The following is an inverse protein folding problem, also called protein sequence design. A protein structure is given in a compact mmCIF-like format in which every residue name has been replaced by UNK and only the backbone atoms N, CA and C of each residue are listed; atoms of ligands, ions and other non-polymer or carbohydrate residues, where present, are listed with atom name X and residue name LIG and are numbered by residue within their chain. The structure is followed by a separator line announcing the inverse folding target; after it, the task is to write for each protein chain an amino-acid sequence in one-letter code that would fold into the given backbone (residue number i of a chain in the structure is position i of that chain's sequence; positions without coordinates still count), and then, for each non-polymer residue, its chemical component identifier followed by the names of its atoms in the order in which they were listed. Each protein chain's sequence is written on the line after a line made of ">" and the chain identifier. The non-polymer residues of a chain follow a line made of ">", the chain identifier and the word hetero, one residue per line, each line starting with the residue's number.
data_IF_864239805263
#
_entry.id   IF_864239805263
#
_cell.length_a   1.000
_cell.length_b   1.000
_cell.length_c   1.000
_cell.angle_alpha   90.00
_cell.angle_beta   90.00
_cell.angle_gamma   90.00
#
_symmetry.space_group_name_H-M   'P 1'
#
loop_
_entity.id
_entity.type
_entity.pdbx_description
1 polymer ?
#
# COMPACT_ATOMS: atom_id res chain seq x y z
N UNK A 1 39.74 -1.17 -7.14
CA UNK A 1 39.46 0.26 -6.43
C UNK A 1 38.73 1.24 -7.74
N UNK A 2 37.98 2.18 -6.78
CA UNK A 2 37.22 3.39 -8.18
C UNK A 2 38.08 4.15 -8.16
N UNK A 3 38.98 4.44 -6.82
CA UNK A 3 40.09 5.66 -6.82
C UNK A 3 41.60 5.27 -5.96
N UNK A 4 41.93 6.28 -6.64
CA UNK A 4 43.52 5.97 -6.65
C UNK A 4 44.02 6.40 -5.17
N UNK A 5 44.66 6.09 -4.58
CA UNK A 5 45.62 6.89 -3.05
C UNK A 5 46.73 6.85 -3.96
N UNK A 6 46.81 8.69 -4.45
CA UNK A 6 48.59 8.58 -5.08
C UNK A 6 49.44 8.47 -4.56
N UNK A 7 49.13 9.07 -3.18
CA UNK A 7 50.64 8.95 -2.84
C UNK A 7 51.42 7.66 -2.08
N UNK A 8 50.15 6.78 -2.36
CA UNK A 8 50.73 4.97 -1.82
C UNK A 8 51.16 4.57 -4.07
N UNK A 9 50.09 5.08 -4.52
CA UNK A 9 50.15 4.71 -5.75
C UNK A 9 52.00 5.08 -6.31
N UNK A 10 52.36 6.38 -6.16
CA UNK A 10 54.08 7.13 -6.34
C UNK A 10 55.04 6.02 -5.81
N UNK A 11 54.50 5.36 -4.50
CA UNK A 11 55.35 4.94 -4.14
C UNK A 11 55.65 2.89 -4.70
N UNK A 12 55.00 2.51 -5.49
CA UNK A 12 54.58 1.73 -6.24
C UNK A 12 53.99 0.57 -4.81
N UNK A 13 53.36 1.06 -4.35
CA UNK A 13 52.62 -0.08 -3.22
C UNK A 13 51.34 -0.77 -4.05
N UNK A 14 51.18 -1.88 -3.63
CA UNK A 14 50.31 -2.84 -4.06
C UNK A 14 49.07 -2.27 -3.32
N UNK A 15 47.88 -2.63 -3.80
CA UNK A 15 46.62 -2.34 -3.40
C UNK A 15 46.56 -0.89 -2.66
N UNK A 16 46.87 0.43 -3.86
CA UNK A 16 46.87 1.64 -3.64
C UNK A 16 45.33 2.15 -4.13
N UNK A 17 44.54 1.12 -4.29
CA UNK A 17 43.45 2.06 -4.45
C UNK A 17 42.06 1.69 -3.48
N UNK A 18 41.31 2.80 -3.70
CA UNK A 18 39.94 2.52 -2.50
C UNK A 18 39.09 2.20 -2.85
N UNK A 19 38.26 0.90 -2.30
CA UNK A 19 37.01 0.85 -3.05
C UNK A 19 36.17 0.99 -1.80
N UNK A 20 35.31 1.58 -2.09
CA UNK A 20 33.77 1.97 -1.11
C UNK A 20 33.08 0.40 -0.93
N UNK A 21 33.42 0.23 0.68
CA UNK A 21 32.69 -0.62 1.03
C UNK A 21 31.13 -0.64 0.96
N UNK A 22 30.37 -0.63 -0.02
CA UNK A 22 28.84 -0.61 0.54
C UNK A 22 28.23 -1.67 1.67
N UNK A 23 28.40 -1.09 2.65
CA UNK A 23 27.52 -1.72 3.94
C UNK A 23 26.20 -1.63 3.59
N UNK A 24 25.34 -2.65 3.43
CA UNK A 24 23.94 -3.06 3.27
C UNK A 24 23.75 -2.67 4.34
N UNK A 25 22.82 -1.48 4.13
CA UNK A 25 21.71 -1.23 5.52
C UNK A 25 20.69 -1.81 4.96
N UNK A 26 20.15 -2.42 6.59
CA UNK A 26 19.12 -3.00 6.63
C UNK A 26 17.90 -2.39 6.46
N UNK A 27 17.16 -1.36 5.26
CA UNK A 27 16.04 -1.27 5.38
C UNK A 27 14.91 -1.69 5.95
N UNK A 28 14.03 -0.91 6.65
CA UNK A 28 12.28 -1.27 7.23
C UNK A 28 11.95 -1.48 5.97
N UNK A 29 11.10 -2.59 6.27
CA UNK A 29 9.76 -2.62 5.25
C UNK A 29 8.35 -2.60 6.03
N UNK A 30 8.00 -1.68 5.36
CA UNK A 30 6.39 -1.38 5.58
C UNK A 30 5.22 -1.69 4.58
N UNK A 31 4.19 -2.45 5.48
CA UNK A 31 3.17 -2.77 4.36
C UNK A 31 2.13 -2.16 4.96
N UNK A 32 1.41 -1.29 3.94
CA UNK A 32 0.26 -0.11 4.09
C UNK A 32 -1.08 -1.16 3.18
N UNK A 33 -2.08 -1.43 3.04
CA UNK A 33 -3.34 -1.82 2.52
C UNK A 33 -3.91 0.01 2.64
N UNK A 34 -4.44 0.54 1.45
CA UNK A 34 -5.56 1.03 1.06
C UNK A 34 -6.60 0.63 0.96
N UNK A 35 -7.87 1.00 1.81
CA UNK A 35 -9.10 -0.10 1.44
C UNK A 35 -9.73 1.12 0.40
N UNK A 36 -10.23 0.54 -0.78
CA UNK A 36 -10.66 1.27 -2.00
C UNK A 36 -12.58 0.86 -2.09
N UNK A 37 -13.29 0.61 -0.72
CA UNK A 37 -14.37 0.45 -0.68
C UNK A 37 -15.36 1.31 -0.42
N UNK A 38 -15.63 2.20 -1.10
CA UNK A 38 -16.19 3.50 -1.50
C UNK A 38 -17.77 2.92 -1.89
N UNK A 39 -18.68 3.57 -0.50
CA UNK A 39 -20.22 3.47 -1.13
C UNK A 39 -20.44 3.99 -2.49
N UNK A 40 -21.35 3.95 -2.90
CA UNK A 40 -22.21 4.75 -4.26
C UNK A 40 -21.99 6.21 -4.08
N UNK A 41 -22.24 6.69 -3.34
CA UNK A 41 -22.97 8.35 -2.73
C UNK A 41 -21.31 9.12 -2.73
N UNK A 42 -20.07 8.17 -2.69
CA UNK A 42 -18.50 9.02 -2.56
C UNK A 42 -18.61 9.44 -4.01
N UNK A 43 -17.99 10.97 -4.14
CA UNK A 43 -17.68 11.60 -5.38
C UNK A 43 -16.19 11.46 -6.06
N UNK A 44 -16.23 10.74 -7.26
CA UNK A 44 -14.68 11.07 -7.70
C UNK A 44 -13.56 12.31 -7.34
N UNK A 45 -14.00 13.07 -7.07
CA UNK A 45 -12.73 13.99 -6.07
C UNK A 45 -12.61 13.40 -4.87
N UNK A 46 -13.56 13.04 -4.02
CA UNK A 46 -13.13 12.51 -2.88
C UNK A 46 -12.37 11.70 -3.05
N UNK A 47 -12.38 10.64 -3.79
CA UNK A 47 -11.54 9.41 -4.29
C UNK A 47 -10.10 9.99 -4.61
N UNK A 48 -9.70 10.89 -5.38
CA UNK A 48 -8.86 11.76 -6.00
C UNK A 48 -8.12 12.08 -4.82
N UNK A 49 -8.48 13.18 -3.96
CA UNK A 49 -8.30 13.39 -2.58
C UNK A 49 -7.52 12.70 -1.63
N UNK A 50 -8.46 11.68 -1.49
CA UNK A 50 -7.72 10.32 -0.52
C UNK A 50 -6.49 9.49 -1.51
N UNK A 51 -6.81 9.48 -2.41
CA UNK A 51 -5.65 8.79 -3.00
C UNK A 51 -4.20 9.74 -3.33
N UNK A 52 -4.74 10.68 -2.95
CA UNK A 52 -3.13 11.62 -3.20
C UNK A 52 -2.42 12.10 -1.64
N UNK A 53 -3.48 11.79 -0.34
CA UNK A 53 -2.40 11.63 1.15
C UNK A 53 -2.49 10.07 1.54
N UNK A 54 -3.21 9.38 0.46
CA UNK A 54 -2.24 7.91 0.31
C UNK A 54 -0.82 7.98 -0.13
N UNK A 55 -0.64 8.35 -1.52
CA UNK A 55 0.59 8.16 -2.09
C UNK A 55 1.19 9.65 -1.00
N UNK A 56 1.12 10.63 -0.58
CA UNK A 56 2.31 11.37 0.31
C UNK A 56 2.22 10.75 1.42
N UNK A 57 1.86 10.40 2.04
CA UNK A 57 2.37 9.48 2.91
C UNK A 57 3.40 8.09 2.65
N UNK A 58 3.06 7.78 1.55
CA UNK A 58 4.11 6.79 1.15
C UNK A 58 5.14 7.81 0.52
N UNK A 59 5.23 8.42 -0.01
CA UNK A 59 6.57 9.38 -0.21
C UNK A 59 7.06 10.25 1.43
N UNK A 60 6.56 10.29 2.09
CA UNK A 60 7.28 11.05 3.66
C UNK A 60 8.35 9.73 4.05
N UNK A 61 6.81 8.40 4.56
CA UNK A 61 7.74 7.45 5.07
C UNK A 61 9.12 6.91 4.12
N UNK A 62 8.98 6.70 2.71
CA UNK A 62 10.44 6.65 1.87
C UNK A 62 11.32 7.75 2.08
N UNK A 63 11.25 8.68 2.11
CA UNK A 63 12.04 10.17 3.00
C UNK A 63 12.44 9.92 3.46
N UNK A 64 12.09 9.18 4.88
CA UNK A 64 12.53 8.66 6.26
C UNK A 64 13.46 7.97 5.73
N UNK A 65 13.93 6.77 4.95
CA UNK A 65 14.69 5.81 4.90
C UNK A 65 13.82 4.12 4.85
N UNK A 66 12.35 3.77 5.05
CA UNK A 66 11.36 3.27 5.03
C UNK A 66 11.50 2.27 3.57
N UNK A 67 11.03 1.34 3.33
CA UNK A 67 10.63 0.88 2.27
C UNK A 67 9.32 0.18 2.51
N UNK A 68 8.00 1.01 1.84
CA UNK A 68 6.75 0.56 1.50
C UNK A 68 6.19 -0.26 0.74
N UNK A 69 5.62 -1.64 0.99
CA UNK A 69 4.77 -1.88 0.39
C UNK A 69 3.47 -1.36 0.47
N UNK A 70 2.46 -1.06 -1.04
CA UNK A 70 1.62 -0.73 -1.06
C UNK A 70 0.39 -1.75 -1.94
N UNK A 71 -0.59 -1.73 -1.57
CA UNK A 71 -1.62 -2.89 -1.50
C UNK A 71 -3.01 -2.10 -1.65
N UNK A 72 -3.95 -2.26 -2.30
CA UNK A 72 -5.38 -1.61 -2.37
C UNK A 72 -5.93 -3.28 -1.67
N UNK A 73 -6.55 -2.44 -1.29
CA UNK A 73 -8.01 -3.27 -0.38
C UNK A 73 -9.01 -3.47 -0.51
N UNK A 74 -10.08 -4.25 -1.01
CA UNK A 74 -11.70 -4.46 -0.95
C UNK A 74 -11.66 -5.29 0.10
N UNK A 75 -12.69 -4.71 0.86
CA UNK A 75 -13.64 -5.61 2.17
C UNK A 75 -15.05 -5.52 1.65
N UNK A 76 -15.60 -6.44 1.61
CA UNK A 76 -16.75 -6.64 1.58
C UNK A 76 -17.59 -7.82 2.38
N UNK A 77 -18.79 -7.44 3.38
CA UNK A 77 -19.57 -8.29 3.95
C UNK A 77 -20.91 -8.96 3.36
N UNK A 78 -21.07 -10.07 3.06
CA UNK A 78 -22.50 -10.55 2.22
C UNK A 78 -22.92 -12.04 2.94
N UNK A 79 -23.92 -12.09 2.46
CA UNK A 79 -24.52 -13.48 2.92
C UNK A 79 -25.35 -13.88 4.07
N UNK A 80 -26.31 -14.79 4.54
CA UNK A 80 -26.86 -15.02 5.97
C UNK A 80 -26.00 -16.78 6.14
N UNK A 81 -25.36 -17.35 6.98
CA UNK A 81 -24.49 -16.16 7.49
C UNK A 81 -23.61 -15.20 7.10
N UNK A 82 -23.34 -13.55 7.28
CA UNK A 82 -23.09 -12.72 6.97
C UNK A 82 -21.30 -13.78 6.53
N UNK A 83 -20.61 -13.63 5.63
CA UNK A 83 -19.08 -13.72 5.22
C UNK A 83 -18.61 -12.66 4.34
N UNK A 84 -16.88 -12.42 5.33
CA UNK A 84 -16.35 -11.60 5.07
C UNK A 84 -15.92 -11.81 3.56
N UNK A 85 -15.52 -11.61 2.39
CA UNK A 85 -14.50 -11.14 1.93
C UNK A 85 -13.47 -10.32 1.15
N UNK A 86 -12.40 -10.55 1.23
CA UNK A 86 -11.33 -9.70 1.12
C UNK A 86 -10.59 -9.80 0.01
N UNK A 87 -9.98 -9.11 -0.92
CA UNK A 87 -9.22 -9.20 -1.92
C UNK A 87 -7.97 -8.36 -1.77
N UNK A 88 -6.68 -8.53 -2.05
CA UNK A 88 -5.80 -7.43 -1.74
C UNK A 88 -4.91 -7.72 -2.93
N UNK A 89 -4.83 -6.59 -3.75
CA UNK A 89 -4.04 -6.35 -4.77
C UNK A 89 -2.31 -5.82 -4.25
N UNK A 90 -1.04 -6.50 -5.04
CA UNK A 90 -0.22 -5.17 -4.69
C UNK A 90 -0.16 -4.23 -5.83
N UNK A 91 -0.03 -3.34 -5.70
CA UNK A 91 0.28 -2.20 -6.84
C UNK A 91 1.72 -1.33 -6.28
N UNK A 92 2.36 -1.34 -5.37
CA UNK A 92 3.88 -0.91 -5.20
C UNK A 92 4.71 -2.17 -4.52
N UNK A 93 5.58 -2.39 -4.91
CA UNK A 93 6.46 -3.48 -4.23
C UNK A 93 7.81 -2.73 -3.40
N UNK A 94 8.15 -3.00 -1.69
CA UNK A 94 9.04 -2.45 -1.66
C UNK A 94 10.73 -2.31 -2.11
N UNK A 95 10.95 -2.85 -3.78
CA UNK A 95 12.10 -3.02 -3.73
C UNK A 95 12.05 -1.65 -5.20
N UNK A 96 10.73 -1.80 -5.38
CA UNK A 96 10.06 -0.14 -6.51
C UNK A 96 10.19 1.40 -5.69
N UNK A 97 10.88 1.87 -7.15
CA UNK A 97 10.84 3.37 -6.73
C UNK A 97 9.40 3.75 -7.10
N UNK A 98 8.53 5.05 -6.24
CA UNK A 98 7.25 5.35 -5.87
C UNK A 98 7.28 5.89 -8.06
N UNK A 99 6.28 5.36 -8.35
CA UNK A 99 5.95 5.72 -9.45
C UNK A 99 4.15 6.15 -9.81
N UNK A 100 4.09 7.51 -9.64
CA UNK A 100 2.73 7.98 -9.46
C UNK A 100 1.99 7.11 -10.68
N UNK A 101 2.16 7.58 -11.99
CA UNK A 101 1.47 7.18 -13.28
C UNK A 101 0.89 5.82 -12.95
N UNK A 102 1.82 4.72 -11.74
CA UNK A 102 1.62 3.42 -12.62
C UNK A 102 0.30 3.25 -11.49
N UNK A 103 0.40 4.38 -10.40
CA UNK A 103 -0.68 4.04 -9.00
C UNK A 103 -1.74 5.03 -9.64
N UNK A 104 -1.97 5.70 -10.07
CA UNK A 104 -2.89 6.48 -10.26
C UNK A 104 -4.41 5.56 -10.72
N UNK A 105 -4.62 4.81 -11.66
CA UNK A 105 -5.49 4.08 -12.24
C UNK A 105 -5.82 3.48 -10.87
N UNK A 106 -5.05 2.60 -10.04
CA UNK A 106 -5.67 1.66 -9.29
C UNK A 106 -6.11 2.47 -7.87
N UNK A 107 -5.61 3.68 -7.51
CA UNK A 107 -5.59 4.33 -6.38
C UNK A 107 -6.85 5.18 -6.83
N UNK A 108 -6.80 5.72 -7.94
CA UNK A 108 -7.86 7.02 -7.89
C UNK A 108 -8.63 6.77 -9.01
N UNK A 109 -8.78 5.69 -10.23
CA UNK A 109 -10.16 5.61 -10.90
C UNK A 109 -11.24 4.75 -10.05
N UNK A 110 -12.44 5.19 -9.97
CA UNK A 110 -13.59 4.43 -9.74
C UNK A 110 -13.63 3.30 -10.69
N UNK A 111 -13.24 3.00 -11.95
CA UNK A 111 -13.51 1.61 -12.72
C UNK A 111 -12.50 0.65 -11.54
N UNK A 112 -11.65 0.65 -10.61
CA UNK A 112 -10.70 -0.03 -10.17
C UNK A 112 -12.07 -0.93 -9.24
N UNK A 113 -12.91 -0.36 -8.40
CA UNK A 113 -13.63 -0.95 -7.77
C UNK A 113 -14.70 -1.43 -8.48
N UNK A 114 -15.43 -0.52 -9.48
CA UNK A 114 -16.96 -0.94 -9.97
C UNK A 114 -16.82 -1.76 -10.84
N UNK A 115 -15.49 -2.05 -11.72
CA UNK A 115 -15.62 -3.06 -12.75
C UNK A 115 -14.46 -4.03 -12.28
N UNK A 116 -13.37 -3.28 -11.93
CA UNK A 116 -12.62 -4.94 -11.95
C UNK A 116 -12.71 -5.79 -10.68
N UNK A 117 -13.11 -5.24 -9.59
CA UNK A 117 -13.15 -5.69 -8.05
C UNK A 117 -14.40 -6.30 -8.45
N UNK A 118 -15.50 -5.79 -8.99
CA UNK A 118 -16.90 -6.59 -9.34
C UNK A 118 -16.75 -7.84 -9.80
N UNK A 119 -15.68 -7.28 -11.39
CA UNK A 119 -16.09 -8.14 -12.01
C UNK A 119 -15.30 -9.79 -11.19
N UNK A 120 -14.44 -9.35 -10.82
CA UNK A 120 -13.59 -10.62 -9.94
C UNK A 120 -14.66 -11.27 -9.00
N UNK A 121 -15.74 -10.70 -8.20
CA UNK A 121 -16.48 -11.20 -7.16
C UNK A 121 -17.75 -11.94 -8.29
N UNK A 122 -17.74 -11.54 -9.56
CA UNK A 122 -18.55 -12.24 -10.14
C UNK A 122 -18.53 -13.26 -11.07
N UNK A 123 -17.31 -13.38 -11.28
CA UNK A 123 -16.31 -14.97 -11.87
C UNK A 123 -15.98 -15.74 -10.90
N UNK A 124 -15.89 -15.45 -9.78
CA UNK A 124 -15.63 -16.71 -8.76
C UNK A 124 -16.58 -17.39 -8.05
N UNK A 125 -16.58 -18.69 -8.19
CA UNK A 125 -17.78 -19.26 -8.42
C UNK A 125 -18.53 -19.47 -6.62
N UNK A 126 -17.22 -19.25 -6.17
CA UNK A 126 -17.44 -19.98 -4.45
C UNK A 126 -17.86 -18.46 -4.26
N UNK A 127 -17.21 -16.74 -4.47
CA UNK A 127 -17.91 -15.99 -3.92
C UNK A 127 -19.41 -15.59 -4.69
N UNK A 128 -19.31 -15.50 -5.83
CA UNK A 128 -20.69 -15.04 -6.25
C UNK A 128 -21.55 -16.08 -5.67
N UNK A 129 -21.80 -17.22 -4.91
CA UNK A 129 -23.05 -18.07 -4.37
C UNK A 129 -23.24 -17.03 -2.88
N UNK A 130 -22.29 -16.25 -2.75
CA UNK A 130 -22.24 -15.62 -1.20
C UNK A 130 -22.77 -14.17 -1.52
N UNK A 131 -23.08 -13.72 -2.64
CA UNK A 131 -23.71 -12.44 -3.53
C UNK A 131 -24.88 -12.59 -3.81
N UNK A 132 -26.05 -12.64 -3.22
CA UNK A 132 -27.17 -12.98 -3.98
C UNK A 132 -28.05 -11.54 -4.25
N UNK A 133 -27.72 -10.76 -3.04
CA UNK A 133 -27.93 -9.43 -4.06
C UNK A 133 -27.03 -8.53 -3.84
N UNK A 134 -26.71 -8.33 -4.40
CA UNK A 134 -25.47 -7.23 -4.99
C UNK A 134 -24.63 -7.54 -4.23
N UNK A 135 -23.73 -6.03 -4.38
CA UNK A 135 -21.86 -6.82 -3.91
C UNK A 135 -21.30 -6.47 -2.24
N UNK A 136 -22.42 -6.54 -1.26
CA UNK A 136 -22.37 -6.62 -0.27
C UNK A 136 -21.96 -5.37 0.27
N UNK A 137 -22.08 -4.62 1.76
CA UNK A 137 -21.42 -4.23 2.25
C UNK A 137 -20.21 -3.51 2.41
N UNK A 138 -19.37 -2.66 2.35
CA UNK A 138 -17.87 -2.51 2.64
C UNK A 138 -17.98 -2.84 3.98
N UNK A 139 -17.00 -3.42 4.36
CA UNK A 139 -16.19 -4.00 5.72
C UNK A 139 -15.73 -3.02 6.73
N UNK A 140 -16.32 -2.96 7.90
CA UNK A 140 -15.93 -2.18 8.59
C UNK A 140 -14.24 -2.05 8.79
N UNK A 141 -13.69 -0.82 9.80
CA UNK A 141 -12.13 -1.03 9.90
C UNK A 141 -11.78 -2.03 10.85
N UNK A 142 -12.64 -2.65 11.92
CA UNK A 142 -12.23 -3.61 12.67
C UNK A 142 -11.86 -4.71 11.89
N UNK A 143 -12.92 -5.19 11.22
CA UNK A 143 -13.05 -6.52 10.14
C UNK A 143 -11.75 -6.39 9.51
N UNK A 144 -11.71 -5.35 8.66
CA UNK A 144 -10.18 -5.61 8.34
C UNK A 144 -8.83 -5.59 9.05
N UNK A 145 -8.37 -4.76 10.45
CA UNK A 145 -7.84 -4.86 11.08
C UNK A 145 -7.48 -6.02 11.25
N UNK A 146 -8.40 -6.84 11.70
CA UNK A 146 -8.20 -8.49 12.62
C UNK A 146 -7.42 -9.25 11.14
N UNK A 147 -8.21 -9.01 10.11
CA UNK A 147 -7.62 -9.79 8.98
C UNK A 147 -6.06 -9.36 8.31
N UNK A 148 -6.03 -8.11 8.18
CA UNK A 148 -4.60 -7.44 8.14
C UNK A 148 -3.51 -7.25 9.79
N UNK A 149 -3.63 -8.35 10.72
CA UNK A 149 -2.36 -8.13 11.81
C UNK A 149 -1.08 -8.04 11.09
N UNK A 150 -0.69 -6.95 11.93
CA UNK A 150 0.71 -6.73 11.82
C UNK A 150 1.01 -6.12 10.24
N UNK A 151 0.07 -5.50 9.54
CA UNK A 151 0.27 -4.45 8.89
C UNK A 151 -0.92 -3.27 9.02
N UNK A 152 -0.05 -2.15 8.41
CA UNK A 152 -1.19 -0.84 8.47
C UNK A 152 -2.16 -0.80 7.87
N UNK A 153 -3.32 -0.15 8.06
CA UNK A 153 -4.41 -0.25 7.45
C UNK A 153 -4.56 1.55 7.19
N UNK A 154 -4.31 2.08 6.22
CA UNK A 154 -4.39 3.46 5.47
C UNK A 154 -5.97 4.17 5.48
N UNK A 155 -6.44 4.51 6.22
CA UNK A 155 -7.79 4.94 6.61
C UNK A 155 -8.55 5.42 5.25
N UNK A 156 -9.64 5.10 5.52
CA UNK A 156 -10.72 5.46 4.25
C UNK A 156 -10.95 7.19 4.77
N UNK A 157 -10.39 8.33 4.77
CA UNK A 157 -10.56 9.41 5.26
C UNK A 157 -12.29 10.37 5.04
N UNK A 158 -12.69 9.49 4.28
CA UNK A 158 -14.59 9.87 4.02
C UNK A 158 -15.39 9.43 5.05
N UNK A 159 -14.58 7.91 5.76
CA UNK A 159 -15.73 7.48 6.95
C UNK A 159 -15.33 8.11 8.44
N UNK A 160 -14.37 8.73 8.72
CA UNK A 160 -14.35 9.69 9.60
C UNK A 160 -13.63 8.19 10.87
N UNK A 161 -12.65 7.28 10.49
CA UNK A 161 -13.07 6.25 11.27
C UNK A 161 -11.76 6.54 12.15
N UNK A 162 -11.70 6.68 13.26
CA UNK A 162 -10.78 7.35 14.30
C UNK A 162 -10.02 6.41 14.91
N UNK A 163 -9.33 5.16 14.50
CA UNK A 163 -8.67 4.74 15.08
C UNK A 163 -7.63 4.32 13.71
N UNK A 164 -7.73 5.02 12.27
CA UNK A 164 -6.67 4.79 11.78
C UNK A 164 -5.24 5.54 11.67
N UNK A 165 -4.20 5.23 11.20
CA UNK A 165 -3.01 5.56 10.71
C UNK A 165 -3.50 7.28 9.80
N UNK A 166 -3.69 8.34 10.95
CA UNK A 166 -4.01 9.67 10.30
C UNK A 166 -2.70 10.57 9.77
N UNK A 167 -1.40 10.32 10.72
CA UNK A 167 -0.39 10.50 10.49
C UNK A 167 0.98 9.84 10.36
N UNK A 168 2.58 10.13 10.14
CA UNK A 168 3.60 9.41 10.11
C UNK A 168 3.41 9.11 11.69
N UNK A 169 3.57 10.14 12.69
CA UNK A 169 3.55 10.03 14.36
C UNK A 169 3.26 8.92 14.97
N UNK A 170 1.91 8.76 14.32
CA UNK A 170 1.34 7.07 14.34
C UNK A 170 1.85 5.88 14.15
N UNK A 171 2.60 6.28 13.62
CA UNK A 171 3.65 4.93 13.50
C UNK A 171 5.20 5.02 13.76
N UNK A 172 5.28 6.05 14.17
CA UNK A 172 6.34 6.08 14.93
C UNK A 172 6.62 5.86 16.64
N UNK A 173 5.09 5.75 16.60
CA UNK A 173 4.63 5.06 18.31
C UNK A 173 3.82 4.02 18.20
N UNK A 174 4.34 3.47 17.03
CA UNK A 174 4.50 1.79 17.45
C UNK A 174 5.84 1.13 17.37
#
# INVERSE_FOLDING_TARGET
>A
GYQAIVPLYLQGVPNNMVTKKMTPVKQKVITLNKSIDYNGGVSADQIIEESIKAMQIVKKLEAQGYRCNLNIVLGTTAGYPSKQFVVKVRIKSANEKLNVSKLAFPLVHPSMLRRLFFRFIEVYPNVTKSFVSGYGRPATSDEMRNIFKGEYLLPNFIKKDVNTIKTIDDLENI
#
